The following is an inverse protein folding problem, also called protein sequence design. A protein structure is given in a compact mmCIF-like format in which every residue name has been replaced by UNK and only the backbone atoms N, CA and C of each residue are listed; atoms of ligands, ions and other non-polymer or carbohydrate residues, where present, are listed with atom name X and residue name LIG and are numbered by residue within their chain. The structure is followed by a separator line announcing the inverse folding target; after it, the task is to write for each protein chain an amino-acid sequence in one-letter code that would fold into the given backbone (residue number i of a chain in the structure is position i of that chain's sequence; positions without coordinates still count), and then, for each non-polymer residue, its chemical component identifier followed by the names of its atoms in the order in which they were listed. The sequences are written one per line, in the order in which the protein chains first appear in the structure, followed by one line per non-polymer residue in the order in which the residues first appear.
data_IF_665553543330
#
_entry.id   IF_665553543330
#
_cell.length_a   1.000
_cell.length_b   1.000
_cell.length_c   1.000
_cell.angle_alpha   90.00
_cell.angle_beta   90.00
_cell.angle_gamma   90.00
#
_symmetry.space_group_name_H-M   'P 1'
#
loop_
_entity.id
_entity.type
_entity.pdbx_description
1 polymer ?
#
# COMPACT_ATOMS: atom_id res chain seq x y z
N UNK A 1 28.05 -4.16 19.27
CA UNK A 1 27.71 -3.28 19.14
C UNK A 1 26.54 -1.83 19.26
N UNK A 2 27.00 -0.75 19.77
CA UNK A 2 26.08 -0.14 19.50
C UNK A 2 25.85 0.69 18.47
N UNK A 3 24.68 0.55 17.58
CA UNK A 3 24.80 1.42 16.12
C UNK A 3 25.14 2.98 16.71
N UNK A 4 25.48 3.40 15.65
CA UNK A 4 25.93 5.08 15.83
C UNK A 4 24.72 5.28 15.87
N UNK A 5 24.31 6.72 16.52
CA UNK A 5 22.87 7.58 16.50
C UNK A 5 22.89 8.27 15.58
N UNK A 6 22.18 7.98 13.98
CA UNK A 6 22.23 8.37 12.58
C UNK A 6 20.86 9.73 12.41
N UNK A 7 20.92 10.46 11.63
CA UNK A 7 18.97 10.93 11.18
C UNK A 7 19.38 11.90 12.07
N UNK A 8 20.24 12.89 12.33
CA UNK A 8 20.04 14.56 12.88
C UNK A 8 19.04 15.34 11.99
N UNK A 9 19.70 15.06 10.81
CA UNK A 9 18.51 15.58 9.49
C UNK A 9 17.20 15.66 10.41
N UNK A 10 16.43 14.56 10.56
CA UNK A 10 15.56 14.32 10.85
C UNK A 10 14.72 14.79 11.76
N UNK A 11 15.32 15.57 12.61
CA UNK A 11 14.75 15.90 14.20
C UNK A 11 13.95 17.01 14.17
N UNK A 12 13.93 17.52 13.16
CA UNK A 12 12.70 18.67 13.21
C UNK A 12 11.72 18.14 12.64
N UNK A 13 11.74 17.41 11.90
CA UNK A 13 10.80 16.82 11.25
C UNK A 13 10.16 15.80 12.51
N UNK A 14 11.31 15.24 13.36
CA UNK A 14 10.58 14.59 14.29
C UNK A 14 9.93 15.00 15.15
N UNK A 15 10.05 16.63 15.27
CA UNK A 15 9.26 17.57 16.58
C UNK A 15 7.82 17.43 16.06
N UNK A 16 8.16 17.89 14.73
CA UNK A 16 6.75 17.84 14.03
C UNK A 16 5.80 17.28 13.77
N UNK A 17 6.46 15.84 13.87
CA UNK A 17 5.81 14.36 13.92
C UNK A 17 5.07 14.16 15.12
N UNK A 18 6.00 14.49 16.08
CA UNK A 18 5.24 14.06 17.71
C UNK A 18 4.10 14.99 17.59
N UNK A 19 3.55 16.62 17.26
CA UNK A 19 2.80 17.18 17.70
C UNK A 19 1.51 16.47 16.72
N UNK A 20 2.03 16.19 15.87
CA UNK A 20 0.86 15.91 14.85
C UNK A 20 0.78 13.82 14.62
N UNK A 21 0.99 13.75 15.33
CA UNK A 21 0.65 12.07 15.28
C UNK A 21 -0.87 11.48 16.17
N UNK A 22 -1.00 10.93 15.22
CA UNK A 22 -2.56 10.48 15.57
C UNK A 22 -2.66 8.86 16.16
N UNK A 23 -1.14 8.44 15.76
CA UNK A 23 -1.11 7.06 16.77
C UNK A 23 0.13 6.85 17.80
N UNK A 24 -0.28 6.07 18.81
CA UNK A 24 0.50 6.13 19.52
C UNK A 24 2.24 5.48 18.75
N UNK A 25 1.87 3.88 17.59
CA UNK A 25 3.08 3.99 17.13
C UNK A 25 3.75 5.02 15.97
N UNK A 26 2.98 5.92 16.04
CA UNK A 26 3.49 7.12 14.83
C UNK A 26 4.61 8.28 16.05
N UNK A 27 3.56 8.54 16.91
CA UNK A 27 4.77 9.20 18.34
C UNK A 27 5.55 8.99 18.46
N UNK A 28 5.83 7.45 19.36
CA UNK A 28 7.08 6.27 19.45
C UNK A 28 8.06 6.67 18.60
N UNK A 29 7.57 6.03 17.17
CA UNK A 29 8.50 6.13 16.12
C UNK A 29 9.40 7.69 16.03
N UNK A 30 8.72 8.93 16.36
CA UNK A 30 9.35 9.96 16.12
C UNK A 30 10.51 10.28 17.91
N UNK A 31 10.07 9.66 18.61
CA UNK A 31 10.09 10.25 20.14
C UNK A 31 11.72 9.40 20.04
N UNK A 32 11.58 7.76 19.51
CA UNK A 32 12.32 6.92 19.57
C UNK A 32 13.93 7.37 18.96
N UNK A 33 13.67 8.67 17.72
CA UNK A 33 14.56 9.16 16.79
C UNK A 33 14.92 10.63 17.67
N UNK A 34 14.10 11.02 18.25
CA UNK A 34 14.52 12.58 18.81
C UNK A 34 14.90 12.16 20.34
N UNK A 35 14.59 11.15 20.80
CA UNK A 35 15.35 11.16 22.32
C UNK A 35 17.01 10.70 22.70
N UNK A 36 17.40 10.05 21.90
CA UNK A 36 18.87 9.98 21.55
C UNK A 36 19.59 10.92 20.95
N UNK A 37 19.06 12.34 20.02
CA UNK A 37 19.73 13.04 19.11
C UNK A 37 19.64 13.60 19.61
N UNK A 38 18.94 14.81 20.07
CA UNK A 38 19.02 15.48 21.16
C UNK A 38 18.49 15.71 22.60
N UNK A 39 19.05 14.71 23.41
CA UNK A 39 19.11 14.47 24.74
C UNK A 39 19.99 13.65 25.35
N UNK A 40 20.90 12.91 24.00
CA UNK A 40 21.89 12.04 24.39
C UNK A 40 21.73 11.04 24.93
N UNK A 41 20.19 10.33 25.02
CA UNK A 41 19.75 9.48 25.69
C UNK A 41 20.22 8.33 25.17
N UNK A 42 20.54 6.96 25.75
CA UNK A 42 20.92 5.96 25.32
C UNK A 42 19.46 4.98 24.99
N UNK A 43 19.87 4.29 23.63
CA UNK A 43 18.97 3.43 23.18
C UNK A 43 17.89 2.69 24.55
N UNK A 44 18.56 2.22 25.05
CA UNK A 44 18.06 1.44 26.63
C UNK A 44 16.96 2.28 27.05
N UNK A 45 17.77 3.47 27.63
CA UNK A 45 16.69 4.78 28.42
C UNK A 45 15.58 5.06 27.52
N UNK A 46 15.78 5.53 26.56
CA UNK A 46 14.74 5.61 25.10
C UNK A 46 13.65 4.97 25.12
N UNK A 47 14.18 3.46 25.20
CA UNK A 47 13.27 2.40 25.18
C UNK A 47 12.40 2.58 26.79
N UNK A 48 12.84 2.73 27.88
CA UNK A 48 12.15 2.73 28.92
C UNK A 48 11.08 3.57 28.92
N UNK A 49 11.53 4.63 28.23
CA UNK A 49 10.59 5.86 28.67
C UNK A 49 9.42 5.82 27.34
N UNK A 50 9.51 5.38 26.24
CA UNK A 50 8.43 5.10 25.41
C UNK A 50 7.75 3.66 25.48
N UNK A 51 8.21 3.00 26.46
CA UNK A 51 7.84 1.95 26.88
C UNK A 51 7.45 0.78 26.22
N UNK A 52 8.61 0.73 25.08
CA UNK A 52 9.32 -0.50 24.38
C UNK A 52 10.38 -1.39 24.79
N UNK A 53 10.49 -2.09 23.86
CA UNK A 53 11.94 -3.06 24.22
C UNK A 53 13.39 -2.20 23.16
N UNK A 54 14.43 -2.33 23.48
CA UNK A 54 15.69 -1.72 23.70
C UNK A 54 15.46 -2.24 21.45
N UNK A 55 15.10 -3.33 21.37
CA UNK A 55 15.14 -4.20 19.63
C UNK A 55 13.93 -3.13 19.26
N UNK A 56 12.92 -3.08 19.60
CA UNK A 56 11.71 -2.20 19.06
C UNK A 56 11.64 -0.77 18.80
N UNK A 57 12.60 -0.46 19.45
CA UNK A 57 12.89 0.93 19.60
C UNK A 57 14.09 0.96 18.52
N UNK A 58 15.25 0.38 18.36
CA UNK A 58 15.81 0.42 17.22
C UNK A 58 15.48 0.69 16.19
N UNK A 59 14.43 -0.62 15.98
CA UNK A 59 13.58 -0.68 14.57
C UNK A 59 12.79 0.25 14.08
N UNK A 60 12.07 0.78 15.64
CA UNK A 60 11.40 2.22 15.05
C UNK A 60 12.22 3.19 14.68
N UNK A 61 13.43 3.62 15.00
CA UNK A 61 14.15 4.64 14.86
C UNK A 61 14.46 4.49 13.31
N UNK A 62 15.09 3.48 12.99
CA UNK A 62 15.24 2.94 11.54
C UNK A 62 14.59 2.83 10.41
N UNK A 63 13.24 2.58 10.85
CA UNK A 63 11.90 2.57 9.72
C UNK A 63 11.66 4.28 9.99
N UNK A 64 11.58 5.40 10.89
CA UNK A 64 11.29 6.49 10.66
C UNK A 64 11.85 6.68 9.73
N UNK A 65 13.97 6.76 9.94
CA UNK A 65 14.59 7.62 8.54
C UNK A 65 14.12 6.84 7.39
N UNK A 66 13.57 5.68 7.08
CA UNK A 66 13.28 4.77 5.71
C UNK A 66 12.34 5.41 5.19
N UNK A 67 11.11 6.16 6.40
CA UNK A 67 9.99 6.52 5.78
C UNK A 67 9.92 8.33 5.67
N UNK A 68 11.27 8.98 6.18
CA UNK A 68 11.48 10.39 5.59
C UNK A 68 12.31 10.21 4.59
N UNK A 69 13.32 9.09 4.38
CA UNK A 69 13.90 9.13 3.26
C UNK A 69 12.90 8.88 1.81
N UNK A 70 11.79 8.13 1.90
CA UNK A 70 11.02 7.67 0.95
C UNK A 70 11.37 6.29 0.28
N UNK A 71 12.52 5.54 1.10
CA UNK A 71 12.55 4.07 0.78
C UNK A 71 11.54 3.38 1.62
N UNK A 72 10.61 3.48 2.62
CA UNK A 72 9.27 2.80 3.09
C UNK A 72 8.27 3.87 3.31
N UNK A 73 7.04 3.48 2.13
CA UNK A 73 5.70 4.49 2.04
C UNK A 73 4.96 3.72 3.23
N UNK A 74 4.21 4.21 4.31
CA UNK A 74 3.82 3.87 5.33
C UNK A 74 1.97 3.16 4.55
N UNK A 75 2.20 1.88 4.68
CA UNK A 75 1.05 1.38 4.13
C UNK A 75 -0.11 1.08 5.14
N UNK A 76 -1.43 1.86 4.67
CA UNK A 76 -2.37 1.98 5.67
C UNK A 76 -2.99 0.25 6.16
N UNK A 77 -3.68 -0.04 6.89
CA UNK A 77 -4.07 -1.64 7.03
C UNK A 77 -5.52 -1.98 5.56
N UNK A 78 -6.09 -0.90 5.54
CA UNK A 78 -6.84 -0.72 3.79
C UNK A 78 -6.23 -0.76 2.75
N UNK A 79 -4.61 -0.56 2.36
CA UNK A 79 -4.46 -0.98 1.46
C UNK A 79 -2.76 -2.37 1.74
N UNK A 80 -3.88 -3.16 2.38
CA UNK A 80 -2.99 -3.98 2.21
C UNK A 80 -3.42 -5.37 1.60
N UNK A 81 -2.75 -5.91 1.24
CA UNK A 81 -3.28 -6.67 0.02
C UNK A 81 -3.03 -8.31 0.06
N UNK A 82 -3.14 -8.85 1.61
CA UNK A 82 -2.43 -9.82 2.38
C UNK A 82 -3.33 -11.28 2.23
N UNK A 83 -4.19 -11.22 1.38
CA UNK A 83 -5.20 -12.06 0.89
C UNK A 83 -5.27 -11.59 -0.58
N UNK A 84 -4.65 -11.42 -1.31
CA UNK A 84 -4.74 -11.04 -2.98
C UNK A 84 -4.36 -12.44 -3.11
N UNK A 85 -5.13 -12.57 -4.96
CA UNK A 85 -4.79 -14.34 -5.40
C UNK A 85 -3.84 -13.75 -6.38
N UNK A 86 -3.51 -12.61 -6.97
CA UNK A 86 -2.31 -12.33 -7.30
C UNK A 86 -1.85 -10.91 -7.64
N UNK A 87 -0.70 -10.42 -8.12
CA UNK A 87 -0.10 -9.32 -8.01
C UNK A 87 -0.98 -8.47 -8.62
N UNK A 88 -0.78 -7.31 -9.08
CA UNK A 88 -1.42 -6.00 -9.18
C UNK A 88 -1.65 -6.27 -10.90
N UNK A 89 0.02 -6.34 -11.53
CA UNK A 89 0.38 -6.63 -12.94
C UNK A 89 -0.61 -7.69 -13.05
N UNK A 90 -0.36 -8.91 -12.57
CA UNK A 90 -1.17 -10.06 -12.71
C UNK A 90 -2.63 -10.01 -13.35
N UNK A 91 -3.29 -9.02 -12.09
CA UNK A 91 -4.80 -8.83 -12.26
C UNK A 91 -4.66 -7.86 -13.97
N UNK A 92 -4.28 -7.18 -14.53
CA UNK A 92 -4.09 -5.95 -15.38
C UNK A 92 -4.09 -7.07 -16.75
N UNK A 93 -2.83 -7.88 -16.83
CA UNK A 93 -2.51 -8.87 -17.31
C UNK A 93 -4.20 -10.06 -18.11
N UNK A 94 -4.31 -10.02 -16.85
CA UNK A 94 -5.65 -10.82 -16.63
C UNK A 94 -6.99 -10.36 -17.17
N UNK A 95 -7.31 -9.52 -16.84
CA UNK A 95 -8.60 -8.31 -17.14
C UNK A 95 -8.20 -7.69 -19.13
N UNK A 96 -7.03 -7.51 -19.01
CA UNK A 96 -6.93 -6.67 -20.72
C UNK A 96 -7.62 -7.72 -21.72
N UNK A 97 -7.57 -8.97 -21.67
CA UNK A 97 -8.62 -9.46 -22.84
C UNK A 97 -9.78 -9.42 -23.10
N UNK A 98 -10.64 -9.51 -21.53
CA UNK A 98 -11.54 -9.15 -21.62
C UNK A 98 -12.57 -7.51 -21.77
N UNK A 99 -11.70 -6.89 -21.22
CA UNK A 99 -11.70 -5.37 -21.43
C UNK A 99 -11.96 -4.84 -22.85
N UNK A 100 -10.79 -5.44 -23.34
CA UNK A 100 -10.83 -4.67 -25.16
C UNK A 100 -11.82 -6.23 -26.00
N UNK A 101 -12.17 -7.30 -25.09
CA UNK A 101 -13.90 -7.81 -25.90
C UNK A 101 -14.95 -6.86 -25.32
N UNK A 102 -15.12 -5.91 -24.32
CA UNK A 102 -16.25 -5.78 -23.72
C UNK A 102 -16.33 -4.45 -24.50
N UNK A 103 -15.41 -3.29 -25.17
CA UNK A 103 -15.06 -2.14 -25.45
C UNK A 103 -16.11 -2.58 -26.63
N UNK A 104 -15.77 -3.85 -27.84
CA UNK A 104 -16.39 -4.45 -28.98
C UNK A 104 -18.04 -4.76 -28.80
N UNK A 105 -18.10 -5.23 -27.72
CA UNK A 105 -19.29 -5.93 -27.39
C UNK A 105 -20.49 -4.89 -26.41
N UNK A 106 -19.65 -4.10 -25.74
CA UNK A 106 -20.21 -2.90 -24.96
C UNK A 106 -20.37 -3.23 -23.50
N UNK A 107 -20.52 -4.97 -23.29
CA UNK A 107 -20.37 -5.04 -21.78
C UNK A 107 -19.57 -6.55 -21.58
N UNK A 108 -19.15 -6.65 -20.38
CA UNK A 108 -18.39 -7.17 -19.54
C UNK A 108 -19.37 -8.62 -19.69
N UNK A 109 -18.77 -9.64 -19.65
CA UNK A 109 -19.58 -11.55 -19.56
C UNK A 109 -18.94 -11.68 -18.06
N UNK A 110 -19.56 -11.37 -16.61
CA UNK A 110 -19.36 -11.46 -15.49
C UNK A 110 -19.26 -13.10 -15.43
N UNK A 111 -20.07 -13.79 -15.64
CA UNK A 111 -19.81 -15.38 -15.67
C UNK A 111 -18.34 -16.26 -16.30
N UNK A 112 -18.44 -15.16 -17.06
CA UNK A 112 -17.17 -16.10 -18.14
C UNK A 112 -16.04 -16.00 -17.17
N UNK A 113 -15.76 -14.38 -16.92
CA UNK A 113 -14.65 -13.92 -16.05
C UNK A 113 -14.73 -14.45 -14.81
N UNK A 114 -15.61 -14.98 -14.12
CA UNK A 114 -16.08 -15.73 -12.70
C UNK A 114 -14.87 -16.78 -13.24
N UNK A 115 -15.36 -17.62 -13.90
CA UNK A 115 -14.86 -19.07 -14.71
C UNK A 115 -13.55 -18.86 -14.62
N UNK A 116 -13.04 -17.96 -15.69
CA UNK A 116 -11.35 -17.72 -15.85
C UNK A 116 -11.16 -17.65 -14.67
N UNK A 117 -11.06 -16.74 -13.98
CA UNK A 117 -10.36 -16.20 -12.67
C UNK A 117 -10.39 -17.73 -11.72
N UNK A 118 -11.54 -18.26 -11.29
CA UNK A 118 -11.92 -19.52 -11.05
C UNK A 118 -10.04 -20.62 -10.94
N UNK A 119 -10.25 -20.90 -12.45
CA UNK A 119 -9.45 -21.71 -13.37
C UNK A 119 -8.03 -21.03 -13.26
N UNK A 120 -7.84 -19.70 -12.97
CA UNK A 120 -6.44 -19.19 -12.93
C UNK A 120 -6.02 -19.72 -11.36
N UNK A 121 -7.02 -19.08 -10.26
CA UNK A 121 -6.62 -19.08 -9.18
C UNK A 121 -6.48 -20.74 -8.79
N UNK A 122 -7.45 -21.66 -9.27
CA UNK A 122 -7.25 -23.08 -8.59
C UNK A 122 -8.29 -23.48 -7.27
N UNK A 123 -8.93 -22.01 -7.36
CA UNK A 123 -10.18 -22.10 -5.90
C UNK A 123 -11.50 -21.80 -6.63
N UNK A 124 -12.61 -21.97 -5.92
CA UNK A 124 -13.99 -21.24 -5.70
C UNK A 124 -13.64 -19.83 -5.64
N UNK A 125 -14.32 -18.94 -6.11
CA UNK A 125 -14.43 -17.58 -6.07
C UNK A 125 -15.87 -16.98 -6.07
N UNK A 126 -16.09 -16.13 -5.08
CA UNK A 126 -17.33 -15.31 -4.72
C UNK A 126 -17.59 -14.60 -5.96
N UNK A 127 -18.74 -14.30 -6.58
CA UNK A 127 -19.06 -13.32 -7.26
C UNK A 127 -18.28 -11.64 -6.77
N UNK A 128 -18.75 -11.65 -5.54
CA UNK A 128 -18.22 -10.25 -5.32
C UNK A 128 -16.96 -10.24 -5.31
N UNK A 129 -16.10 -10.94 -5.22
CA UNK A 129 -14.58 -10.72 -5.32
C UNK A 129 -14.53 -10.38 -6.70
N UNK A 130 -14.99 -10.72 -7.89
CA UNK A 130 -15.17 -10.16 -8.88
C UNK A 130 -15.40 -9.23 -9.09
N UNK A 131 -16.37 -8.40 -8.53
CA UNK A 131 -16.75 -7.26 -8.33
C UNK A 131 -15.57 -6.33 -7.94
N UNK A 132 -14.91 -6.76 -6.93
CA UNK A 132 -14.00 -6.14 -5.75
C UNK A 132 -12.57 -5.51 -6.87
N UNK A 133 -12.29 -7.01 -7.85
CA UNK A 133 -11.19 -6.88 -8.96
C UNK A 133 -11.19 -6.33 -10.24
N UNK A 134 -12.54 -5.92 -10.24
CA UNK A 134 -13.11 -4.80 -11.46
C UNK A 134 -13.05 -3.32 -11.03
N UNK A 135 -13.88 -3.54 -9.10
CA UNK A 135 -13.67 -1.98 -8.46
C UNK A 135 -12.13 -1.29 -8.15
N UNK A 136 -10.93 -2.37 -8.52
CA UNK A 136 -9.66 -1.85 -8.01
C UNK A 136 -9.04 -1.31 -8.96
N UNK A 137 -9.60 -1.31 -10.25
CA UNK A 137 -8.93 -1.18 -11.58
C UNK A 137 -9.72 -0.29 -12.12
N UNK A 138 -10.75 -0.24 -11.48
CA UNK A 138 -11.63 1.26 -11.67
C UNK A 138 -12.83 0.91 -12.71
N UNK A 139 -12.91 -0.56 -13.24
CA UNK A 139 -14.82 -0.93 -13.49
C UNK A 139 -15.27 -1.12 -12.47
N UNK A 140 -16.42 -0.48 -12.55
CA UNK A 140 -17.46 -0.33 -11.32
C UNK A 140 -18.85 -0.31 -12.16
N UNK A 141 -19.93 -1.02 -12.04
CA UNK A 141 -21.08 -0.82 -12.32
C UNK A 141 -21.54 0.92 -12.93
N UNK A 142 -20.94 1.87 -11.83
CA UNK A 142 -20.74 3.43 -12.76
C UNK A 142 -19.76 3.35 -14.13
N UNK A 143 -19.02 2.74 -13.98
CA UNK A 143 -18.17 2.44 -15.78
C UNK A 143 -19.27 1.90 -16.53
N UNK A 144 -20.54 1.88 -16.44
CA UNK A 144 -21.66 2.24 -17.51
C UNK A 144 -22.09 3.41 -17.98
N UNK A 145 -21.34 4.52 -17.52
CA UNK A 145 -21.86 5.88 -17.90
C UNK A 145 -20.53 6.44 -18.97
N UNK A 146 -20.98 6.88 -19.65
CA UNK A 146 -20.35 7.18 -20.68
C UNK A 146 -19.07 8.15 -20.68
N UNK A 147 -18.67 8.90 -19.48
CA UNK A 147 -17.62 9.85 -18.62
C UNK A 147 -16.46 9.49 -18.07
N UNK A 148 -17.33 7.94 -17.38
CA UNK A 148 -16.14 7.27 -16.54
C UNK A 148 -15.52 6.50 -17.51
N UNK A 149 -15.60 6.20 -18.18
CA UNK A 149 -15.67 4.97 -18.86
C UNK A 149 -14.34 5.49 -20.19
N UNK A 150 -13.89 6.57 -20.57
CA UNK A 150 -13.21 7.70 -21.39
C UNK A 150 -11.84 7.36 -20.94
N UNK A 151 -11.79 7.84 -19.75
CA UNK A 151 -10.51 7.97 -19.07
C UNK A 151 -10.03 6.43 -18.30
N UNK A 152 -10.71 5.57 -17.80
CA UNK A 152 -10.29 4.27 -17.16
C UNK A 152 -10.51 2.73 -18.86
N UNK A 153 -10.43 3.84 -20.02
CA UNK A 153 -10.54 3.18 -21.40
C UNK A 153 -9.23 3.47 -21.85
N UNK A 154 -8.67 4.64 -22.05
CA UNK A 154 -7.57 5.43 -22.15
C UNK A 154 -6.60 4.59 -21.34
N UNK A 155 -6.85 4.38 -19.91
CA UNK A 155 -5.51 3.91 -19.41
C UNK A 155 -5.25 2.89 -19.41
N UNK A 156 -6.23 2.29 -19.97
CA UNK A 156 -6.06 0.56 -20.25
C UNK A 156 -5.82 0.21 -21.63
N UNK A 157 -6.29 1.27 -22.60
CA UNK A 157 -4.67 1.62 -24.18
C UNK A 157 -3.78 1.56 -23.60
N UNK A 158 -3.08 2.35 -22.86
CA UNK A 158 -1.75 2.85 -22.66
C UNK A 158 -1.24 1.63 -22.14
N UNK A 159 -2.24 0.67 -21.30
CA UNK A 159 -1.41 -0.43 -20.87
C UNK A 159 -1.24 -1.74 -21.87
N UNK A 160 -2.32 -1.97 -22.47
CA UNK A 160 -2.51 -2.95 -23.29
C UNK A 160 -1.39 -2.63 -24.82
N UNK A 161 -1.50 -1.53 -24.84
CA UNK A 161 -0.21 -0.71 -25.87
C UNK A 161 1.48 -1.04 -26.29
N UNK A 162 1.40 -1.20 -24.57
CA UNK A 162 2.90 -0.90 -24.41
C UNK A 162 3.15 -2.95 -24.85
N UNK A 163 3.39 -3.51 -26.00
CA UNK A 163 4.04 -4.27 -26.70
C UNK A 163 5.39 -4.48 -26.59
#
# INVERSE_FOLDING_TARGET
MARPVTGREFVKTAKERIQTAKTVDALRAAQALLLPLEFGLSLEQTATIIGLSKSRTGKLRTRFQRIETGVEQVKTKKGLRNHARMSLDEEVNFLTPFIIEAQNTGALHIPQLKAELERRVGRSVSTSTVYQLLRRHGWSKLAQHPRTDIEVMQAWKRMGSKK
#
